data_IF_044954180539
#
_entry.id   IF_044954180539
#
_cell.length_a   1.000
_cell.length_b   1.000
_cell.length_c   1.000
_cell.angle_alpha   90.00
_cell.angle_beta   90.00
_cell.angle_gamma   90.00
#
_symmetry.space_group_name_H-M   'P 1'
#
loop_
_entity.id
_entity.type
_entity.pdbx_description
1 polymer ?
#
# COMPACT_ATOMS: atom_id res chain seq x y z
N UNK A 1 -8.32 11.74 -19.65
CA UNK A 1 -6.86 11.29 -19.67
C UNK A 1 -7.32 10.28 -18.12
N UNK A 2 -6.63 9.50 -18.10
CA UNK A 2 -6.58 9.18 -16.66
C UNK A 2 -6.23 9.43 -15.86
N UNK A 3 -7.50 10.32 -14.96
CA UNK A 3 -6.52 11.10 -13.71
C UNK A 3 -7.33 10.81 -12.94
N UNK A 4 -6.70 11.20 -11.75
CA UNK A 4 -7.15 10.87 -10.28
C UNK A 4 -7.68 12.17 -9.58
N UNK A 5 -8.72 12.26 -9.19
CA UNK A 5 -9.61 13.85 -8.37
C UNK A 5 -8.55 14.13 -7.24
N UNK A 6 -8.15 15.41 -6.73
CA UNK A 6 -7.86 14.99 -5.49
C UNK A 6 -8.23 14.32 -4.35
N UNK A 7 -9.37 14.36 -3.80
CA UNK A 7 -9.88 13.12 -2.85
C UNK A 7 -9.54 11.78 -3.45
N UNK A 8 -9.66 11.36 -4.85
CA UNK A 8 -9.19 9.91 -4.77
C UNK A 8 -8.09 9.58 -4.87
N UNK A 9 -7.10 10.91 -5.06
CA UNK A 9 -5.47 10.62 -4.37
C UNK A 9 -5.46 10.39 -2.58
N UNK A 10 -6.31 11.16 -2.42
CA UNK A 10 -6.13 11.19 -0.78
C UNK A 10 -6.99 10.05 -0.07
N UNK A 11 -7.72 9.51 -0.93
CA UNK A 11 -8.01 7.78 -0.72
C UNK A 11 -7.12 7.05 -0.70
N UNK A 12 -6.99 6.95 -1.42
CA UNK A 12 -5.61 6.12 -2.09
C UNK A 12 -3.94 6.39 -1.08
N UNK A 13 -3.98 7.30 -0.89
CA UNK A 13 -2.92 7.57 0.02
C UNK A 13 -3.47 6.94 1.31
N UNK A 14 -4.22 7.31 2.15
CA UNK A 14 -4.49 6.89 3.03
C UNK A 14 -4.83 5.38 3.32
N UNK A 15 -5.01 5.06 2.19
CA UNK A 15 -5.24 3.47 2.07
C UNK A 15 -4.02 2.89 2.21
N UNK A 16 -2.74 3.21 1.23
CA UNK A 16 -1.31 2.72 1.71
C UNK A 16 -1.07 2.69 3.24
N UNK A 17 -1.16 3.91 3.85
CA UNK A 17 -1.24 4.48 4.85
C UNK A 17 -1.26 2.96 5.95
N UNK A 18 -2.69 3.16 5.84
CA UNK A 18 -3.52 1.83 7.12
C UNK A 18 -3.11 0.55 6.67
N UNK A 19 -2.62 0.48 5.65
CA UNK A 19 -1.91 -0.81 4.97
C UNK A 19 -0.94 -0.95 5.44
N UNK A 20 0.26 -0.39 5.59
CA UNK A 20 1.33 -0.22 5.91
C UNK A 20 1.44 -0.32 7.89
N UNK A 21 0.73 0.46 8.39
CA UNK A 21 0.37 0.35 9.41
C UNK A 21 0.13 -0.96 9.95
N UNK A 22 -1.38 -1.37 9.30
CA UNK A 22 -1.92 -2.70 10.10
C UNK A 22 -0.81 -4.35 9.49
N UNK A 23 -0.12 -3.91 8.59
CA UNK A 23 1.18 -4.87 8.41
C UNK A 23 2.15 -4.55 9.59
N UNK A 24 2.48 -3.32 9.97
CA UNK A 24 3.45 -3.38 10.88
C UNK A 24 2.93 -3.95 12.44
N UNK A 25 1.54 -3.41 12.68
CA UNK A 25 1.48 -3.79 13.88
C UNK A 25 1.24 -5.53 14.06
N UNK A 26 0.48 -5.78 13.04
CA UNK A 26 0.52 -7.34 12.99
C UNK A 26 1.04 -8.34 13.12
N UNK A 27 1.95 -7.67 12.16
CA UNK A 27 3.39 -8.55 11.74
C UNK A 27 3.97 -8.51 12.79
N UNK A 28 4.49 -7.12 13.63
CA UNK A 28 5.40 -7.25 15.31
C UNK A 28 4.73 -7.99 16.03
N UNK A 29 3.30 -7.98 16.03
CA UNK A 29 2.24 -9.05 17.23
C UNK A 29 2.56 -10.50 17.00
N UNK A 30 1.94 -10.69 16.18
CA UNK A 30 1.54 -11.78 15.23
C UNK A 30 2.78 -13.01 14.37
N UNK A 31 3.45 -11.85 13.61
CA UNK A 31 4.16 -12.14 12.94
C UNK A 31 5.38 -13.21 12.87
N UNK A 32 5.24 -14.69 11.98
CA UNK A 32 5.97 -16.04 12.61
C UNK A 32 6.70 -16.28 11.11
N UNK A 33 5.91 -16.14 10.09
CA UNK A 33 6.82 -16.70 9.07
C UNK A 33 7.22 -15.10 7.84
N UNK A 34 8.29 -15.53 7.90
CA UNK A 34 9.03 -14.16 7.12
C UNK A 34 8.62 -14.19 6.20
N UNK A 35 8.36 -12.92 5.30
CA UNK A 35 7.89 -13.05 3.99
C UNK A 35 9.32 -12.73 2.94
N UNK A 36 10.23 -11.96 3.39
CA UNK A 36 11.15 -11.89 1.88
C UNK A 36 12.43 -11.27 3.18
N UNK A 37 12.91 -12.64 3.55
CA UNK A 37 14.19 -12.67 4.72
C UNK A 37 15.41 -12.43 4.38
N UNK A 38 15.62 -11.88 2.70
CA UNK A 38 16.96 -11.70 1.77
C UNK A 38 16.84 -9.57 1.86
N UNK A 39 15.78 -9.79 1.70
CA UNK A 39 15.09 -7.74 1.03
C UNK A 39 15.09 -7.38 2.53
N UNK A 40 13.99 -7.94 3.20
CA UNK A 40 13.26 -7.24 4.82
C UNK A 40 12.72 -8.07 5.52
N UNK A 41 13.96 -8.05 6.34
CA UNK A 41 14.13 -9.62 7.71
C UNK A 41 12.72 -8.87 8.65
N UNK A 42 12.56 -7.46 8.78
CA UNK A 42 11.56 -7.02 9.28
C UNK A 42 9.77 -7.92 8.49
N UNK A 43 9.55 -8.19 7.41
CA UNK A 43 8.30 -8.28 6.57
C UNK A 43 7.92 -9.90 7.26
N UNK A 44 6.60 -9.85 7.39
CA UNK A 44 6.18 -11.06 7.47
C UNK A 44 4.63 -11.82 7.23
N UNK A 45 4.38 -12.79 6.71
CA UNK A 45 3.09 -13.15 5.78
C UNK A 45 2.10 -12.82 6.58
N UNK A 46 1.75 -13.03 8.05
CA UNK A 46 1.12 -12.50 8.66
C UNK A 46 0.69 -11.08 8.88
N UNK A 47 1.78 -10.21 8.97
CA UNK A 47 1.51 -9.02 8.58
C UNK A 47 1.15 -8.42 7.33
N UNK A 48 1.60 -9.01 6.42
CA UNK A 48 0.97 -8.59 4.87
C UNK A 48 -0.38 -9.05 4.92
N UNK A 49 -0.97 -10.40 5.56
CA UNK A 49 -2.40 -10.51 5.58
C UNK A 49 -2.87 -9.39 6.69
N UNK A 50 -2.44 -8.80 7.48
CA UNK A 50 -2.73 -7.86 8.13
C UNK A 50 -3.11 -6.46 7.42
N UNK A 51 -1.68 -6.22 6.96
CA UNK A 51 -1.95 -4.81 5.17
C UNK A 51 -3.25 -5.25 4.67
N UNK A 52 -3.42 -6.42 4.35
CA UNK A 52 -4.93 -6.10 3.36
C UNK A 52 -5.98 -6.46 3.89
N UNK A 53 -5.97 -6.64 5.26
CA UNK A 53 -6.94 -6.93 6.07
C UNK A 53 -7.56 -5.39 6.79
N UNK A 54 -6.50 -4.39 6.84
CA UNK A 54 -6.49 -3.18 7.04
C UNK A 54 -6.63 -2.37 5.78
N UNK A 55 -6.72 -2.79 4.82
CA UNK A 55 -6.85 -1.82 3.67
C UNK A 55 -8.35 -2.52 3.00
N UNK A 56 -9.03 -3.44 3.44
CA UNK A 56 -10.24 -3.81 3.34
C UNK A 56 -11.45 -3.09 4.59
N UNK A 57 -10.90 -3.40 5.70
CA UNK A 57 -11.53 -2.88 5.96
C UNK A 57 -11.81 -1.08 6.64
N UNK A 58 -10.82 -0.53 5.84
CA UNK A 58 -10.53 1.08 5.67
C UNK A 58 -11.61 0.92 4.16
N UNK A 59 -11.68 0.10 3.52
CA UNK A 59 -11.94 0.24 2.22
C UNK A 59 -13.75 0.25 2.41
N UNK A 60 -14.50 -0.88 3.50
CA UNK A 60 -15.62 -1.28 3.93
C UNK A 60 -15.99 0.27 4.39
N UNK A 61 -15.24 0.90 5.02
CA UNK A 61 -15.85 2.23 5.97
C UNK A 61 -16.01 3.30 4.97
N UNK A 62 -15.07 3.23 3.98
CA UNK A 62 -15.31 4.76 3.01
C UNK A 62 -16.59 4.10 2.09
N UNK A 63 -16.69 2.93 1.55
CA UNK A 63 -17.60 2.08 0.73
C UNK A 63 -19.36 3.03 1.43
N UNK A 64 -19.67 2.86 2.57
CA UNK A 64 -20.86 3.43 3.07
C UNK A 64 -21.18 5.01 2.66
N UNK A 65 -19.57 5.77 2.40
CA UNK A 65 -20.02 6.97 1.92
C UNK A 65 -20.13 7.50 0.82
N UNK A 66 -20.08 6.43 0.38
CA UNK A 66 -20.02 6.38 -1.57
C UNK A 66 -21.10 6.02 -2.00
N UNK A 67 -22.14 6.61 -3.17
CA UNK A 67 -22.78 5.91 -3.79
C UNK A 67 -22.33 5.28 -5.47
N UNK A 68 -23.62 4.39 -5.10
CA UNK A 68 -23.27 3.61 -6.63
C UNK A 68 -22.20 2.69 -7.04
N UNK A 69 -21.78 2.41 -5.41
CA UNK A 69 -20.63 1.09 -5.58
C UNK A 69 -20.58 -0.20 -5.74
N UNK A 70 -19.79 -1.03 -7.12
CA UNK A 70 -20.04 -2.47 -6.75
C UNK A 70 -19.15 -3.10 -6.19
N UNK A 71 -19.43 -3.30 -4.96
CA UNK A 71 -18.79 -4.00 -3.39
C UNK A 71 -17.52 -5.14 -3.72
N UNK A 72 -18.32 -6.02 -4.73
CA UNK A 72 -17.26 -6.88 -5.44
C UNK A 72 -15.70 -6.49 -5.64
N UNK A 73 -15.94 -5.52 -7.31
CA UNK A 73 -14.80 -5.32 -8.12
C UNK A 73 -14.11 -3.97 -7.14
N UNK A 74 -15.31 -2.73 -6.29
CA UNK A 74 -14.54 -2.13 -5.47
C UNK A 74 -13.29 -3.06 -3.99
N UNK A 75 -13.89 -3.96 -3.23
CA UNK A 75 -13.07 -4.66 -2.50
C UNK A 75 -11.93 -5.23 -3.09
N UNK A 76 -12.30 -6.02 -3.96
CA UNK A 76 -11.03 -6.61 -5.09
C UNK A 76 -10.03 -5.62 -5.68
N UNK A 77 -10.07 -4.35 -5.87
CA UNK A 77 -9.39 -3.11 -6.25
C UNK A 77 -8.54 -2.59 -4.91
N UNK A 78 -9.43 -2.64 -3.94
CA UNK A 78 -8.82 -2.27 -1.99
C UNK A 78 -7.49 -3.65 -2.14
N UNK A 79 -7.90 -4.77 -2.05
CA UNK A 79 -7.04 -5.33 -1.73
C UNK A 79 -5.96 -6.13 -2.65
N UNK A 80 -6.09 -5.41 -3.87
CA UNK A 80 -4.89 -5.29 -4.79
C UNK A 80 -4.05 -4.22 -4.89
N UNK A 81 -4.57 -3.07 -4.62
CA UNK A 81 -3.87 -2.04 -4.28
C UNK A 81 -2.80 -2.48 -3.10
N UNK A 82 -3.77 -2.99 -2.14
CA UNK A 82 -2.48 -3.33 -0.36
C UNK A 82 -1.79 -4.22 -0.93
N UNK A 83 -2.07 -5.18 -1.90
CA UNK A 83 -1.02 -5.96 -2.46
C UNK A 83 0.55 -5.44 -3.13
N UNK A 84 -0.04 -4.52 -3.95
CA UNK A 84 1.09 -4.18 -5.04
C UNK A 84 1.89 -2.85 -4.00
N UNK A 85 1.33 -2.65 -2.65
CA UNK A 85 1.67 -1.57 -1.73
C UNK A 85 2.99 -1.98 -1.12
N UNK A 86 2.49 -3.16 -0.67
CA UNK A 86 3.73 -4.71 -0.26
C UNK A 86 4.73 -4.88 -0.66
N UNK A 87 4.17 -5.03 -2.29
CA UNK A 87 5.48 -5.01 -3.27
C UNK A 87 6.24 -4.28 -3.65
N UNK A 88 5.34 -2.82 -3.79
CA UNK A 88 6.43 -1.84 -3.42
C UNK A 88 7.33 -1.39 -2.80
N UNK A 89 7.18 -1.40 -1.35
CA UNK A 89 7.95 -1.43 -0.68
C UNK A 89 9.05 -2.46 -0.52
N UNK A 90 8.70 -3.87 -1.17
CA UNK A 90 9.62 -4.69 -1.00
C UNK A 90 10.72 -4.45 -2.17
N UNK A 91 10.11 -4.08 -3.26
CA UNK A 91 10.80 -4.00 -4.19
C UNK A 91 12.12 -2.77 -4.24
N UNK A 92 11.68 -1.12 -3.46
CA UNK A 92 12.37 -0.62 -3.08
C UNK A 92 13.71 -1.31 -2.04
N UNK A 93 12.60 -2.07 -1.04
CA UNK A 93 14.30 -2.35 -0.28
C UNK A 93 15.12 -3.74 -1.20
N UNK A 94 14.61 -4.21 -2.06
CA UNK A 94 15.26 -4.51 -3.08
C UNK A 94 16.41 -3.87 -3.76
N UNK A 95 16.25 -2.72 -4.08
CA UNK A 95 16.65 -2.15 -5.07
C UNK A 95 17.98 -1.05 -4.27
N UNK A 96 17.40 -0.85 -2.87
CA UNK A 96 18.84 -0.40 -1.87
C UNK A 96 20.18 -1.61 -1.13
N UNK A 97 19.02 -3.16 -1.38
CA UNK A 97 20.09 -3.91 -1.34
C UNK A 97 21.27 -4.34 -2.51
N UNK A 98 20.35 -4.21 -3.52
CA UNK A 98 21.61 -4.22 -4.50
C UNK A 98 22.54 -2.85 -4.95
N UNK A 99 22.00 -1.74 -4.10
CA UNK A 99 23.19 -0.71 -4.28
C UNK A 99 23.52 -0.45 -2.52
N UNK A 100 23.88 -1.64 -1.95
CA UNK A 100 24.55 -1.89 -0.89
C UNK A 100 24.28 -0.95 0.00
N UNK A 101 22.80 -0.45 0.00
CA UNK A 101 22.48 0.80 0.94
C UNK A 101 21.54 0.56 2.14
N UNK A 102 21.15 0.67 2.97
CA UNK A 102 19.87 0.41 4.04
C UNK A 102 18.67 1.40 3.85
N UNK A 103 19.44 2.44 3.54
CA UNK A 103 17.70 3.93 3.36
C UNK A 103 18.14 4.71 2.29
N UNK A 104 17.44 5.35 1.52
CA UNK A 104 17.62 5.77 -0.07
C UNK A 104 17.93 6.78 0.13
N UNK A 105 18.62 7.48 1.12
CA UNK A 105 18.95 9.09 1.73
C UNK A 105 19.28 9.14 2.79
N UNK A 106 19.67 10.50 3.42
CA UNK A 106 19.80 11.35 4.73
C UNK A 106 18.48 12.66 4.91
N UNK A 107 17.59 12.93 4.24
CA UNK A 107 17.10 13.68 3.67
C UNK A 107 16.37 14.25 4.88
N UNK A 108 15.51 13.16 5.22
CA UNK A 108 14.73 13.72 6.64
C UNK A 108 15.54 13.06 7.88
N UNK A 109 15.74 13.52 8.52
CA UNK A 109 16.52 13.77 10.03
C UNK A 109 16.05 12.53 10.55
N UNK A 110 16.57 11.25 11.19
CA UNK A 110 15.97 10.98 12.25
C UNK A 110 14.88 9.48 11.26
N UNK A 111 14.63 9.98 9.92
CA UNK A 111 13.60 8.90 9.13
C UNK A 111 13.93 8.52 8.14
N UNK A 112 15.51 8.63 7.69
CA UNK A 112 16.13 8.12 6.44
C UNK A 112 15.67 8.85 4.93
N UNK A 113 15.54 8.32 3.67
CA UNK A 113 15.26 8.96 2.97
C UNK A 113 13.89 9.36 2.61
N UNK A 114 13.51 10.36 1.63
CA UNK A 114 11.92 10.55 0.60
C UNK A 114 11.59 9.39 0.28
N UNK A 115 12.14 8.83 -0.37
CA UNK A 115 11.77 7.07 -1.21
C UNK A 115 11.61 6.49 -0.44
N UNK A 116 12.03 6.22 1.00
CA UNK A 116 11.36 5.36 1.75
C UNK A 116 10.18 6.00 2.68
N UNK A 117 9.36 6.94 2.54
CA UNK A 117 7.90 7.59 2.70
C UNK A 117 7.24 7.58 1.30
N UNK A 118 7.55 7.08 0.24
CA UNK A 118 6.55 7.23 -0.78
C UNK A 118 6.94 6.12 -1.75
N UNK A 119 7.36 4.68 -1.33
CA UNK A 119 7.85 3.97 -1.98
C UNK A 119 6.52 2.97 -2.31
N UNK A 120 5.63 2.34 -1.52
CA UNK A 120 4.29 2.62 -1.72
C UNK A 120 3.49 2.68 -2.46
N UNK A 121 3.44 4.06 -2.09
CA UNK A 121 2.35 5.15 -2.83
C UNK A 121 3.02 5.38 -4.13
N UNK A 122 3.89 5.40 -4.59
CA UNK A 122 4.68 5.41 -5.76
C UNK A 122 4.38 4.26 -6.41
N UNK A 123 4.61 2.84 -6.72
CA UNK A 123 3.72 1.83 -6.43
C UNK A 123 2.25 1.90 -6.96
N UNK A 124 1.61 2.22 -6.09
CA UNK A 124 -0.18 2.16 -5.68
C UNK A 124 -0.54 3.55 -7.03
N UNK A 125 -0.05 4.14 -7.11
CA UNK A 125 -0.89 5.37 -7.73
C UNK A 125 -1.19 5.12 -8.82
N UNK A 126 -0.03 4.80 -9.77
CA UNK A 126 -0.61 4.86 -11.43
C UNK A 126 -1.37 3.58 -11.74
N UNK A 127 -1.42 2.59 -10.82
CA UNK A 127 -2.34 1.49 -10.69
C UNK A 127 -3.45 1.49 -10.47
N UNK A 128 -4.04 2.82 -9.24
CA UNK A 128 -5.23 3.15 -8.50
C UNK A 128 -5.79 4.02 -9.77
N UNK A 129 -4.82 4.77 -10.70
CA UNK A 129 -4.92 5.52 -11.71
C UNK A 129 -5.70 5.08 -12.87
N UNK A 130 -5.13 4.03 -13.36
CA UNK A 130 -5.52 3.25 -14.33
C UNK A 130 -6.43 2.24 -14.34
N UNK A 131 -7.04 1.93 -12.68
CA UNK A 131 -8.24 0.96 -12.43
C UNK A 131 -9.23 2.01 -12.29
N UNK A 132 -8.96 3.23 -12.10
CA UNK A 132 -10.81 4.06 -11.55
C UNK A 132 -11.64 4.20 -12.55
N UNK A 133 -11.39 3.98 -13.50
CA UNK A 133 -12.39 4.26 -14.86
C UNK A 133 -13.47 3.01 -14.77
N UNK A 134 -12.66 1.69 -14.40
CA UNK A 134 -13.65 0.57 -13.91
C UNK A 134 -14.34 0.35 -13.20
N UNK A 135 -14.07 1.37 -11.75
CA UNK A 135 -14.32 1.07 -10.45
C UNK A 135 -16.03 2.28 -10.25
N UNK A 136 -15.47 3.34 -11.21
CA UNK A 136 -16.35 4.19 -11.77
C UNK A 136 -17.55 3.74 -12.40
N UNK A 137 -18.53 3.15 -12.00
CA UNK A 137 -19.60 2.49 -12.93
C UNK A 137 -20.08 4.10 -14.59
N UNK A 138 -20.82 3.85 -15.41
CA UNK A 138 -21.00 4.74 -16.25
C UNK A 138 -21.73 5.63 -16.14
N UNK A 139 -21.44 6.94 -15.89
CA UNK A 139 -22.44 8.25 -15.31
C UNK A 139 -23.72 8.46 -16.07
#
# INVERSE_FOLDING_TARGET
>A
MVSLRPLEVLLVLVLVWIADSAAYFVGRKWGRRKLAPAVSPGKTWEGAAGGVAGALGYAIICGFFLDGIHWVPYLAAAAGLAVISIAGDLFESAAKRQASVKDSGTLLPGHGGILDRIDSATAVLPLAALISPLIKGPL
#
